data_IF_808759371580
#
_entry.id   IF_808759371580
#
_cell.length_a   1.000
_cell.length_b   1.000
_cell.length_c   1.000
_cell.angle_alpha   90.00
_cell.angle_beta   90.00
_cell.angle_gamma   90.00
#
_symmetry.space_group_name_H-M   'P 1'
#
loop_
_entity.id
_entity.type
_entity.pdbx_description
1 polymer ?
#
# COMPACT_ATOMS: atom_id res chain seq x y z
N UNK A 1 -16.30 -14.80 14.62
CA UNK A 1 -15.67 -13.92 13.69
C UNK A 1 -14.87 -12.91 14.07
N UNK A 2 -13.62 -12.38 13.12
CA UNK A 2 -12.77 -11.57 12.95
C UNK A 2 -13.23 -10.42 12.36
N UNK A 3 -12.84 -9.82 13.23
CA UNK A 3 -13.10 -8.39 12.40
C UNK A 3 -11.64 -7.98 11.76
N UNK A 4 -12.35 -7.50 10.63
CA UNK A 4 -11.65 -6.97 9.58
C UNK A 4 -11.43 -5.61 9.71
N UNK A 5 -10.12 -5.59 9.94
CA UNK A 5 -9.70 -3.83 9.55
C UNK A 5 -9.32 -3.33 8.18
N UNK A 6 -10.63 -2.13 9.08
CA UNK A 6 -10.71 -1.43 7.34
C UNK A 6 -9.79 -0.69 6.15
N UNK A 7 -8.47 -1.04 7.18
CA UNK A 7 -7.18 -0.60 6.30
C UNK A 7 -6.62 -1.39 5.83
N UNK A 8 -6.85 -2.87 5.42
CA UNK A 8 -6.71 -3.81 4.84
C UNK A 8 -7.56 -4.32 3.82
N UNK A 9 -8.71 -3.60 4.07
CA UNK A 9 -9.72 -3.67 2.86
C UNK A 9 -9.15 -2.30 2.10
N UNK A 10 -8.80 -1.49 2.32
CA UNK A 10 -8.28 -0.38 1.53
C UNK A 10 -7.21 -0.73 0.77
N UNK A 11 -6.22 -1.34 1.18
CA UNK A 11 -5.01 -1.96 0.52
C UNK A 11 -5.56 -3.82 -0.66
N UNK A 12 -6.55 -4.27 -0.29
CA UNK A 12 -7.03 -5.06 -0.74
C UNK A 12 -7.80 -4.80 -2.01
N UNK A 13 -8.55 -3.49 -2.15
CA UNK A 13 -9.32 -2.64 -3.03
C UNK A 13 -8.21 -2.57 -4.04
N UNK A 14 -7.05 -2.00 -3.86
CA UNK A 14 -5.94 -1.61 -5.01
C UNK A 14 -4.93 -2.28 -5.07
N UNK A 15 -5.19 -4.20 -4.59
CA UNK A 15 -3.94 -4.63 -4.57
C UNK A 15 -3.24 -5.14 -6.28
N UNK A 16 -4.45 -4.54 -7.30
CA UNK A 16 -4.32 -4.76 -8.83
C UNK A 16 -3.04 -4.03 -9.25
N UNK A 17 -2.67 -2.85 -8.51
CA UNK A 17 -2.01 -2.17 -8.26
C UNK A 17 -0.10 -2.71 -8.14
N UNK A 18 -0.42 -3.15 -7.17
CA UNK A 18 0.80 -4.07 -6.39
C UNK A 18 0.91 -5.32 -7.42
N UNK A 19 0.46 -6.05 -7.63
CA UNK A 19 0.13 -6.93 -8.70
C UNK A 19 1.05 -6.68 -9.83
N UNK A 20 0.75 -5.45 -10.53
CA UNK A 20 1.17 -5.32 -11.66
C UNK A 20 2.48 -4.86 -11.87
N UNK A 21 3.13 -4.02 -10.56
CA UNK A 21 4.26 -3.32 -10.31
C UNK A 21 5.31 -4.76 -9.78
N UNK A 22 4.54 -5.84 -9.36
CA UNK A 22 5.36 -6.82 -8.87
C UNK A 22 5.70 -7.65 -10.01
N UNK A 23 4.23 -7.73 -10.95
CA UNK A 23 4.65 -8.69 -12.29
C UNK A 23 5.37 -7.71 -13.57
N UNK A 24 5.84 -6.30 -13.71
CA UNK A 24 5.94 -5.87 -14.58
C UNK A 24 7.48 -4.88 -14.16
N UNK A 25 7.09 -4.23 -12.92
CA UNK A 25 8.30 -3.37 -12.61
C UNK A 25 7.46 -1.92 -12.59
N UNK A 26 6.42 -1.74 -13.42
CA UNK A 26 6.12 -0.67 -13.74
C UNK A 26 4.79 -0.26 -12.61
N UNK A 27 4.38 0.94 -11.85
CA UNK A 27 3.57 1.01 -11.58
C UNK A 27 2.67 2.12 -12.06
N UNK A 28 1.35 1.48 -12.50
CA UNK A 28 0.34 2.38 -13.63
C UNK A 28 -1.13 2.38 -12.78
N UNK A 29 -1.43 3.68 -12.57
CA UNK A 29 -2.53 4.03 -12.50
C UNK A 29 -2.49 4.35 -10.63
N UNK A 30 -1.16 4.53 -10.41
CA UNK A 30 -1.69 5.25 -8.81
C UNK A 30 -1.61 6.36 -8.95
N UNK A 31 -2.95 6.57 -8.99
CA UNK A 31 -3.42 8.33 -8.51
C UNK A 31 -3.09 8.73 -7.16
N UNK A 32 -3.20 9.66 -7.18
CA UNK A 32 -2.73 10.65 -5.91
C UNK A 32 -3.88 10.39 -4.75
N UNK A 33 -5.34 10.06 -4.84
CA UNK A 33 -6.31 9.62 -4.25
C UNK A 33 -5.83 8.22 -3.58
N UNK A 34 -5.86 7.53 -4.48
CA UNK A 34 -5.20 5.88 -3.85
C UNK A 34 -4.13 6.24 -3.09
N UNK A 35 -3.22 6.90 -3.33
CA UNK A 35 -1.82 7.16 -2.79
C UNK A 35 -2.65 7.43 -1.64
N UNK A 36 -3.25 8.59 -1.28
CA UNK A 36 -3.71 9.45 0.05
C UNK A 36 -4.43 7.89 1.29
N UNK A 37 -5.33 7.09 0.00
CA UNK A 37 -5.95 5.95 1.14
C UNK A 37 -5.21 5.38 1.30
N UNK A 38 -3.80 4.55 0.77
CA UNK A 38 -2.72 3.48 0.92
C UNK A 38 -2.16 3.90 2.12
N UNK A 39 -1.73 4.93 1.83
CA UNK A 39 -0.83 5.62 2.97
C UNK A 39 -1.41 6.32 4.36
N UNK A 40 -2.62 6.43 4.33
CA UNK A 40 -3.62 6.48 5.55
C UNK A 40 -3.29 5.41 6.33
N UNK A 41 -3.64 4.55 5.41
CA UNK A 41 -3.78 2.32 6.05
C UNK A 41 -2.30 2.10 6.57
N UNK A 42 -1.24 2.57 5.78
CA UNK A 42 -0.23 2.15 6.38
C UNK A 42 0.22 3.04 7.21
N UNK A 43 -0.17 4.61 8.07
CA UNK A 43 0.65 5.24 8.76
C UNK A 43 -0.63 4.65 10.03
N UNK A 44 -1.71 3.81 9.65
CA UNK A 44 -1.97 3.59 10.77
C UNK A 44 -1.59 2.42 11.61
N UNK A 45 -0.31 1.57 11.10
CA UNK A 45 0.53 0.86 11.62
C UNK A 45 1.75 1.59 11.89
N UNK A 46 2.10 2.60 10.60
CA UNK A 46 4.10 3.20 11.31
C UNK A 46 3.36 4.59 11.08
N UNK A 47 2.72 5.16 11.98
CA UNK A 47 2.39 6.82 12.11
C UNK A 47 3.73 7.82 12.26
N UNK A 48 4.64 7.36 12.24
CA UNK A 48 5.98 8.22 11.94
C UNK A 48 6.66 8.23 9.86
N UNK A 49 6.13 6.75 9.38
CA UNK A 49 6.34 6.94 7.88
C UNK A 49 6.21 8.48 7.25
N UNK A 50 7.23 8.72 6.27
CA UNK A 50 7.04 10.20 5.87
C UNK A 50 7.09 9.23 4.55
N UNK A 51 6.10 9.56 3.49
CA UNK A 51 6.35 9.35 2.18
C UNK A 51 6.44 10.45 1.20
N UNK A 52 6.83 10.69 0.08
CA UNK A 52 7.92 11.49 -0.66
C UNK A 52 6.86 11.10 -2.33
N UNK A 53 6.12 11.33 -2.85
CA UNK A 53 5.17 11.04 -3.51
C UNK A 53 5.95 11.66 -5.19
N UNK A 54 6.87 12.58 -5.25
CA UNK A 54 8.06 13.23 -5.66
C UNK A 54 9.16 12.70 -6.55
N UNK A 55 9.18 11.66 -5.94
CA UNK A 55 10.72 9.98 -5.87
C UNK A 55 10.24 9.18 -6.75
N UNK A 56 10.26 8.42 -7.89
CA UNK A 56 10.25 7.04 -8.30
C UNK A 56 10.09 6.23 -7.06
N UNK A 57 11.71 6.04 -6.62
CA UNK A 57 12.44 5.37 -6.20
C UNK A 57 11.22 5.13 -4.62
N UNK A 58 11.08 6.37 -4.12
CA UNK A 58 10.57 6.40 -3.02
C UNK A 58 8.59 5.66 -3.07
N UNK A 59 8.05 6.19 -4.24
CA UNK A 59 6.57 5.40 -4.19
C UNK A 59 6.63 3.88 -4.12
N UNK A 60 7.93 3.44 -5.01
CA UNK A 60 8.27 2.45 -5.17
C UNK A 60 8.61 1.58 -3.79
N UNK A 61 9.10 1.90 -3.15
CA UNK A 61 9.29 1.42 -1.40
C UNK A 61 7.87 1.47 -0.86
N UNK A 62 7.82 2.68 -0.92
CA UNK A 62 5.87 2.86 -0.36
C UNK A 62 5.22 1.75 -0.95
N UNK A 63 5.25 1.65 -1.69
CA UNK A 63 4.25 0.43 -1.96
C UNK A 63 4.54 -1.20 -1.73
N UNK A 64 5.92 -1.25 -1.93
CA UNK A 64 6.55 -2.87 -1.13
C UNK A 64 6.50 -2.87 0.51
N UNK A 65 6.31 -2.11 0.87
CA UNK A 65 6.52 -1.76 2.24
C UNK A 65 5.01 -1.61 2.91
N UNK A 66 3.77 -1.18 2.52
CA UNK A 66 2.54 -1.25 2.44
C UNK A 66 1.84 -2.67 2.23
N UNK A 67 2.36 -3.20 1.31
CA UNK A 67 1.75 -4.72 0.30
C UNK A 67 2.56 -5.56 1.77
N UNK A 68 3.50 -5.61 1.77
CA UNK A 68 4.16 -6.49 2.80
C UNK A 68 3.70 -6.57 4.44
N UNK A 69 3.46 -5.86 4.42
CA UNK A 69 2.40 -5.22 5.73
C UNK A 69 1.12 -5.86 5.92
N UNK A 70 0.77 -5.55 4.69
CA UNK A 70 -0.74 -5.73 4.72
C UNK A 70 -0.87 -7.48 4.51
N UNK A 71 0.20 -8.00 3.66
CA UNK A 71 0.30 -9.79 3.28
C UNK A 71 0.71 -10.20 4.91
N UNK A 72 1.71 -9.91 5.88
CA UNK A 72 1.46 -10.20 6.76
C UNK A 72 0.38 -10.37 7.74
N UNK A 73 -0.02 -9.05 7.26
CA UNK A 73 -1.79 -9.34 8.79
C UNK A 73 -2.62 -10.59 7.58
N UNK A 74 -3.12 -10.61 6.64
CA UNK A 74 -3.65 -11.54 6.14
C UNK A 74 -3.11 -12.81 6.66
N UNK A 75 -1.92 -13.01 6.21
CA UNK A 75 -1.56 -14.36 7.03
C UNK A 75 -1.31 -14.53 8.92
N UNK A 76 -1.82 -14.09 9.19
CA UNK A 76 -1.40 -13.99 10.63
C UNK A 76 -2.50 -15.33 11.11
#
# INVERSE_FOLDING_TARGET
MLEENPYLKVLSNHKHIYDLYAKCGEIVNFHHHIQAEILEAYRSYDPHYRYQNTCPVCVAEFLNLAYKWYENEINK
#
